data_IF_250954134226
#
_entry.id   IF_250954134226
#
_cell.length_a   1.000
_cell.length_b   1.000
_cell.length_c   1.000
_cell.angle_alpha   90.00
_cell.angle_beta   90.00
_cell.angle_gamma   90.00
#
_symmetry.space_group_name_H-M   'P 1'
#
loop_
_entity.id
_entity.type
_entity.pdbx_description
1 polymer ?
#
# COMPACT_ATOMS: atom_id res chain seq x y z
N UNK A 1 -29.96 17.82 -30.90
CA UNK A 1 -29.70 17.96 -29.68
C UNK A 1 -29.65 16.81 -28.76
N UNK A 2 -28.39 16.46 -28.33
CA UNK A 2 -28.33 15.82 -26.96
C UNK A 2 -29.44 16.52 -26.03
N UNK A 3 -30.03 15.50 -25.58
CA UNK A 3 -31.37 15.93 -24.61
C UNK A 3 -30.44 16.46 -22.80
N UNK A 4 -31.02 17.06 -22.51
CA UNK A 4 -29.98 17.30 -21.04
C UNK A 4 -29.86 16.09 -19.77
N UNK A 5 -31.15 15.60 -19.86
CA UNK A 5 -30.81 13.83 -19.39
C UNK A 5 -30.05 13.61 -19.91
N UNK A 6 -29.51 13.28 -20.82
CA UNK A 6 -28.55 12.27 -21.62
C UNK A 6 -26.60 12.93 -21.19
N UNK A 7 -26.87 14.64 -21.42
CA UNK A 7 -25.31 15.02 -20.90
C UNK A 7 -25.58 14.78 -19.02
N UNK A 8 -26.77 14.70 -18.56
CA UNK A 8 -26.98 14.41 -16.80
C UNK A 8 -26.80 12.96 -16.42
N UNK A 9 -26.99 12.08 -17.18
CA UNK A 9 -26.26 10.73 -17.30
C UNK A 9 -25.13 10.32 -17.57
N UNK A 10 -24.79 10.80 -18.58
CA UNK A 10 -23.34 10.64 -18.55
C UNK A 10 -22.27 11.26 -17.44
N UNK A 11 -22.59 12.63 -17.10
CA UNK A 11 -22.11 13.08 -15.98
C UNK A 11 -21.91 11.93 -14.85
N UNK A 12 -23.15 12.18 -14.35
CA UNK A 12 -23.45 10.99 -13.31
C UNK A 12 -22.48 9.48 -13.50
N UNK A 13 -22.45 9.22 -14.91
CA UNK A 13 -21.81 7.56 -14.84
C UNK A 13 -20.31 7.88 -15.16
N UNK A 14 -19.60 9.09 -15.25
CA UNK A 14 -18.25 9.72 -15.48
C UNK A 14 -17.69 9.74 -13.96
N UNK A 15 -19.07 10.83 -12.82
CA UNK A 15 -18.47 10.86 -11.85
C UNK A 15 -17.88 9.23 -11.03
N UNK A 16 -19.31 8.58 -11.55
CA UNK A 16 -19.31 6.57 -10.48
C UNK A 16 -17.97 5.98 -11.34
N UNK A 17 -17.50 6.22 -12.52
CA UNK A 17 -16.23 5.48 -13.16
C UNK A 17 -15.43 5.90 -12.31
N UNK A 18 -14.82 7.19 -12.10
CA UNK A 18 -13.79 7.88 -11.61
C UNK A 18 -13.66 7.95 -10.23
N UNK A 19 -14.60 8.09 -9.11
CA UNK A 19 -14.93 7.13 -7.77
C UNK A 19 -14.52 5.77 -7.71
N UNK A 20 -14.88 4.95 -8.51
CA UNK A 20 -15.13 3.55 -8.70
C UNK A 20 -13.55 3.41 -8.74
N UNK A 21 -13.08 3.79 -9.38
CA UNK A 21 -11.40 3.59 -10.00
C UNK A 21 -10.57 4.16 -8.72
N UNK A 22 -10.90 5.01 -8.23
CA UNK A 22 -10.43 5.66 -6.94
C UNK A 22 -10.34 4.65 -5.86
N UNK A 23 -11.19 4.26 -5.45
CA UNK A 23 -11.88 2.90 -4.67
C UNK A 23 -11.51 1.52 -5.39
N UNK A 24 -10.79 0.85 -6.37
CA UNK A 24 -10.76 -0.12 -6.76
C UNK A 24 -9.75 -1.10 -5.87
N UNK A 25 -8.70 -0.44 -5.14
CA UNK A 25 -7.85 -0.91 -4.15
C UNK A 25 -8.84 -1.65 -3.03
N UNK A 26 -10.03 -0.78 -2.50
CA UNK A 26 -11.43 -0.88 -1.59
C UNK A 26 -11.88 -2.24 -1.76
N UNK A 27 -12.27 -2.53 -3.45
CA UNK A 27 -13.03 -3.34 -3.98
C UNK A 27 -12.30 -4.94 -4.05
N UNK A 28 -11.06 -4.79 -4.29
CA UNK A 28 -9.75 -5.60 -4.60
C UNK A 28 -9.77 -6.21 -2.93
N UNK A 29 -10.02 -5.30 -2.19
CA UNK A 29 -9.04 -6.35 -0.61
C UNK A 29 -10.41 -6.52 0.01
N UNK A 30 -11.43 -6.17 -0.46
CA UNK A 30 -12.62 -6.44 0.84
C UNK A 30 -12.97 -7.76 0.97
N UNK A 31 -12.48 -9.23 0.03
CA UNK A 31 -13.21 -10.14 0.31
C UNK A 31 -12.10 -10.61 1.33
N UNK A 32 -11.11 -10.38 1.45
CA UNK A 32 -9.65 -10.48 2.48
C UNK A 32 -10.38 -9.96 3.57
N UNK A 33 -10.72 -8.54 4.04
CA UNK A 33 -10.78 -7.84 4.69
C UNK A 33 -12.27 -8.06 5.48
N UNK A 34 -13.36 -8.09 5.04
CA UNK A 34 -14.54 -8.05 5.44
C UNK A 34 -15.20 -9.36 5.74
N UNK A 35 -14.50 -10.49 6.21
CA UNK A 35 -14.60 -11.89 6.77
C UNK A 35 -14.87 -11.84 8.51
N UNK A 36 -15.83 -12.74 8.12
CA UNK A 36 -15.97 -13.20 9.59
C UNK A 36 -14.88 -14.02 10.64
N UNK A 37 -14.32 -14.87 9.68
CA UNK A 37 -13.53 -15.44 9.76
C UNK A 37 -11.94 -14.51 9.31
N UNK A 38 -11.49 -13.96 10.04
CA UNK A 38 -9.68 -13.56 9.83
C UNK A 38 -8.81 -14.54 8.95
N UNK A 39 -7.90 -14.21 8.05
CA UNK A 39 -7.49 -14.84 7.75
C UNK A 39 -6.29 -14.72 8.24
N UNK A 40 -5.59 -16.56 8.58
CA UNK A 40 -4.37 -16.48 9.60
C UNK A 40 -3.39 -15.44 9.47
N UNK A 41 -2.67 -15.07 10.06
CA UNK A 41 -1.03 -14.74 9.86
C UNK A 41 -0.50 -15.47 8.98
N UNK A 42 0.62 -15.45 8.23
CA UNK A 42 1.56 -15.93 7.15
C UNK A 42 2.84 -15.25 7.46
N UNK A 43 3.30 -16.25 7.36
CA UNK A 43 5.16 -16.08 7.69
C UNK A 43 6.02 -15.91 6.42
N UNK A 44 7.31 -15.66 6.34
CA UNK A 44 8.40 -15.28 5.41
C UNK A 44 8.09 -16.78 4.68
N UNK A 45 8.29 -17.84 5.14
CA UNK A 45 8.52 -19.10 4.29
C UNK A 45 7.33 -19.05 3.29
N UNK A 46 6.26 -18.70 3.99
CA UNK A 46 4.71 -18.62 2.94
C UNK A 46 5.09 -17.92 1.78
N UNK A 47 5.30 -16.94 2.17
CA UNK A 47 5.52 -15.88 1.19
C UNK A 47 6.59 -16.44 -0.06
N UNK A 48 7.85 -16.94 0.49
CA UNK A 48 8.99 -17.65 -0.38
C UNK A 48 8.09 -19.04 -1.36
N UNK A 49 7.12 -19.65 -0.47
CA UNK A 49 6.29 -20.56 -1.32
C UNK A 49 5.41 -20.19 -2.12
N UNK A 50 4.82 -18.99 -2.56
CA UNK A 50 4.56 -18.23 -3.01
C UNK A 50 5.18 -18.04 -4.28
N UNK A 51 6.54 -17.40 -4.03
CA UNK A 51 7.06 -16.98 -5.37
C UNK A 51 7.69 -17.87 -5.58
N UNK A 52 8.07 -18.90 -4.90
CA UNK A 52 8.25 -19.82 -6.10
C UNK A 52 7.37 -20.86 -6.94
N UNK A 53 6.07 -20.72 -6.50
CA UNK A 53 4.73 -21.46 -6.96
C UNK A 53 4.45 -20.78 -8.15
N UNK A 54 4.47 -19.24 -7.99
CA UNK A 54 3.93 -18.24 -8.72
C UNK A 54 5.33 -17.65 -9.86
N UNK A 55 5.27 -18.17 -11.22
CA UNK A 55 6.16 -17.45 -11.79
C UNK A 55 5.88 -15.63 -12.58
N UNK A 56 4.46 -15.55 -12.63
CA UNK A 56 4.10 -14.43 -12.91
C UNK A 56 3.72 -13.29 -11.92
N UNK A 57 3.74 -13.70 -10.86
CA UNK A 57 3.22 -12.64 -9.44
C UNK A 57 3.83 -13.00 -8.53
N UNK A 58 4.88 -13.76 -8.54
CA UNK A 58 6.00 -14.47 -7.12
C UNK A 58 7.11 -12.71 -7.53
N UNK A 59 7.36 -12.74 -8.82
CA UNK A 59 8.85 -11.71 -8.48
C UNK A 59 8.32 -10.38 -8.39
N UNK A 60 7.18 -10.00 -8.82
CA UNK A 60 6.07 -8.49 -8.78
C UNK A 60 5.63 -8.15 -6.85
N UNK A 61 5.56 -9.75 -6.21
CA UNK A 61 5.36 -9.98 -4.81
C UNK A 61 6.59 -9.43 -4.10
N UNK A 62 8.08 -10.05 -4.53
CA UNK A 62 9.34 -9.86 -3.60
C UNK A 62 9.76 -8.69 -4.14
N UNK A 63 9.49 -7.83 -5.50
CA UNK A 63 10.25 -6.51 -5.24
C UNK A 63 8.85 -5.51 -4.74
N UNK A 64 7.79 -5.76 -4.63
CA UNK A 64 6.83 -4.87 -3.63
C UNK A 64 6.92 -5.13 -2.07
N UNK A 65 7.72 -6.28 -1.60
CA UNK A 65 7.93 -6.65 -0.36
C UNK A 65 9.29 -5.77 -0.20
N UNK A 66 10.24 -5.44 -1.12
CA UNK A 66 11.73 -5.06 -1.22
C UNK A 66 11.07 -3.37 -1.07
N UNK A 67 10.03 -3.04 -1.51
CA UNK A 67 9.96 -1.74 -1.67
C UNK A 67 9.07 -1.26 -0.42
N UNK A 68 8.60 -2.48 0.60
CA UNK A 68 7.83 -1.49 1.78
C UNK A 68 8.93 -1.92 2.65
N UNK A 69 10.11 -2.64 2.67
CA UNK A 69 11.58 -2.77 2.94
C UNK A 69 12.10 -0.85 3.34
N UNK A 70 12.14 -0.52 2.44
CA UNK A 70 12.43 0.72 1.42
C UNK A 70 11.38 2.22 2.36
N UNK A 71 9.95 1.54 2.25
CA UNK A 71 9.51 2.62 2.55
C UNK A 71 9.49 2.61 4.24
N UNK A 72 9.15 1.65 4.61
CA UNK A 72 9.54 1.27 6.35
C UNK A 72 10.87 2.24 7.02
N UNK A 73 12.09 1.86 6.14
CA UNK A 73 12.96 2.79 6.41
C UNK A 73 13.64 3.75 6.52
N UNK A 74 12.76 4.42 5.19
CA UNK A 74 12.69 5.98 5.06
C UNK A 74 11.28 6.40 6.20
N UNK A 75 10.38 5.33 6.99
CA UNK A 75 9.11 6.09 7.67
C UNK A 75 10.70 6.23 8.94
N UNK A 76 11.25 5.46 9.22
CA UNK A 76 12.38 4.82 10.34
C UNK A 76 13.02 6.39 10.70
N UNK A 77 13.84 6.79 9.59
CA UNK A 77 14.98 7.42 9.81
C UNK A 77 14.30 9.15 9.61
N UNK A 78 12.71 9.49 8.83
CA UNK A 78 12.57 10.41 9.64
C UNK A 78 11.70 10.68 10.48
N UNK A 79 11.35 9.87 11.38
CA UNK A 79 10.69 9.77 12.35
C UNK A 79 11.87 10.36 13.49
N UNK A 80 12.83 9.15 13.36
CA UNK A 80 13.99 9.88 14.48
C UNK A 80 14.42 11.14 14.38
N UNK A 81 15.27 11.28 12.88
CA UNK A 81 15.56 12.95 12.48
C UNK A 81 14.41 14.00 13.12
N UNK A 82 13.81 13.75 12.65
CA UNK A 82 12.32 14.93 13.27
C UNK A 82 12.61 15.27 14.45
N UNK A 83 11.95 14.18 14.95
CA UNK A 83 11.96 13.79 16.89
C UNK A 83 12.99 14.46 17.10
N UNK A 84 13.81 13.96 16.91
CA UNK A 84 15.81 14.01 17.64
C UNK A 84 15.82 15.87 17.11
N UNK A 85 15.65 16.27 16.13
CA UNK A 85 15.47 17.95 16.07
C UNK A 85 14.48 18.60 16.90
N UNK A 86 13.11 18.65 16.74
CA UNK A 86 12.43 19.19 17.76
C UNK A 86 12.53 18.52 19.14
N UNK A 87 13.08 17.66 19.42
CA UNK A 87 13.85 17.60 21.04
C UNK A 87 14.92 18.21 21.51
N UNK A 88 15.61 18.20 20.54
CA UNK A 88 16.95 19.35 20.72
C UNK A 88 16.62 20.57 20.50
N UNK A 89 15.63 21.07 20.08
CA UNK A 89 15.45 22.92 20.02
C UNK A 89 14.17 23.52 21.16
N UNK A 90 13.11 22.49 21.15
CA UNK A 90 12.01 22.63 21.35
C UNK A 90 11.84 22.41 23.00
N UNK A 91 12.25 21.36 23.75
CA UNK A 91 12.49 20.31 24.29
C UNK A 91 11.46 19.85 25.49
N UNK A 92 10.32 19.62 24.39
CA UNK A 92 8.66 19.50 24.97
C UNK A 92 8.76 18.02 24.15
N UNK A 93 8.10 17.35 24.97
CA UNK A 93 7.91 15.68 24.89
C UNK A 93 6.80 15.41 23.67
N UNK A 94 5.75 16.49 24.02
CA UNK A 94 4.59 16.70 23.09
C UNK A 94 5.02 17.11 21.84
N UNK A 95 5.88 17.70 21.48
CA UNK A 95 6.56 18.23 20.38
C UNK A 95 7.07 17.39 19.95
N UNK A 96 8.23 16.53 20.04
CA UNK A 96 8.88 15.45 19.61
C UNK A 96 8.54 14.50 19.11
N UNK A 97 7.34 14.01 20.17
CA UNK A 97 6.32 13.00 20.11
C UNK A 97 5.10 13.50 18.39
N UNK A 98 4.81 14.65 18.58
CA UNK A 98 3.81 14.51 17.18
C UNK A 98 4.84 14.79 16.10
N UNK A 99 6.63 15.50 16.10
CA UNK A 99 7.36 15.66 15.33
C UNK A 99 7.70 14.01 14.62
N UNK A 100 7.48 13.23 15.62
CA UNK A 100 7.91 11.59 15.20
C UNK A 100 6.97 10.78 14.55
N UNK A 101 5.65 11.18 14.87
CA UNK A 101 4.79 10.85 13.89
C UNK A 101 4.94 11.58 12.39
N UNK A 102 4.60 12.51 12.39
CA UNK A 102 5.16 13.32 11.00
C UNK A 102 6.00 12.60 10.05
N UNK A 103 7.34 12.98 11.17
CA UNK A 103 8.60 12.49 10.08
C UNK A 103 8.66 11.27 9.90
N UNK A 104 7.69 10.00 10.57
CA UNK A 104 7.27 8.21 10.06
C UNK A 104 6.76 8.65 8.52
N UNK A 105 5.57 9.69 9.07
CA UNK A 105 4.46 9.62 7.57
C UNK A 105 5.41 10.59 6.72
N UNK A 106 5.90 11.34 6.42
CA UNK A 106 6.97 11.50 5.55
C UNK A 106 8.11 11.47 5.08
N UNK A 107 8.90 10.64 5.68
CA UNK A 107 9.91 9.30 5.87
C UNK A 107 9.19 8.51 5.14
N UNK A 108 7.81 7.53 5.13
CA UNK A 108 7.34 6.69 4.55
C UNK A 108 6.85 7.03 2.93
N UNK A 109 6.85 7.99 2.91
CA UNK A 109 6.38 8.80 1.71
C UNK A 109 7.40 8.84 0.53
N UNK A 110 8.83 9.49 1.53
CA UNK A 110 9.73 9.52 0.52
C UNK A 110 10.55 8.41 0.10
N UNK A 111 10.31 7.50 1.12
CA UNK A 111 11.02 5.82 0.83
C UNK A 111 10.05 5.17 -0.12
N UNK A 112 9.03 5.33 0.05
CA UNK A 112 7.91 5.02 -1.36
C UNK A 112 8.46 5.27 -2.52
N UNK A 113 8.57 6.66 -2.57
CA UNK A 113 9.36 7.52 -4.19
C UNK A 113 10.55 6.89 -4.60
N UNK A 114 11.14 6.65 -3.64
CA UNK A 114 12.64 6.21 -3.57
C UNK A 114 12.48 4.68 -4.38
N UNK A 115 11.72 3.91 -3.59
CA UNK A 115 11.34 1.99 -4.23
C UNK A 115 10.63 2.16 -5.50
N UNK A 116 9.65 3.45 -5.53
CA UNK A 116 8.94 3.89 -6.85
C UNK A 116 10.27 3.87 -8.08
N UNK A 117 11.39 4.33 -8.15
CA UNK A 117 12.32 4.58 -9.14
C UNK A 117 13.27 3.48 -8.92
N UNK A 118 13.93 3.45 -7.89
CA UNK A 118 14.62 2.08 -7.67
C UNK A 118 14.42 0.99 -8.41
N UNK A 119 13.24 0.44 -8.32
CA UNK A 119 12.75 -0.91 -8.20
C UNK A 119 11.81 -0.66 -9.82
N UNK A 120 11.53 0.36 -10.23
CA UNK A 120 10.43 0.71 -11.49
C UNK A 120 9.53 0.25 -10.96
N UNK A 121 8.66 0.32 -9.78
CA UNK A 121 7.41 -0.19 -8.95
C UNK A 121 6.12 0.15 -10.41
N UNK A 122 6.19 1.55 -11.22
CA UNK A 122 5.47 2.16 -11.63
C UNK A 122 5.43 0.93 -12.92
N UNK A 123 5.92 0.19 -13.46
CA UNK A 123 5.75 -1.10 -14.42
C UNK A 123 5.42 -2.03 -14.43
N UNK A 124 5.08 -2.23 -12.93
CA UNK A 124 4.56 -3.96 -12.12
C UNK A 124 3.48 -3.66 -11.69
N UNK A 125 1.95 -4.78 -11.37
CA UNK A 125 1.31 -4.48 -10.98
C UNK A 125 1.16 -4.94 -9.60
N UNK A 126 1.56 -4.06 -8.84
CA UNK A 126 1.92 -4.76 -7.44
C UNK A 126 0.63 -5.34 -6.23
N UNK A 127 -0.48 -4.74 -6.70
CA UNK A 127 -1.88 -4.66 -6.73
C UNK A 127 -2.74 -6.26 -6.97
N UNK A 128 -2.27 -6.59 -8.03
CA UNK A 128 -2.54 -7.86 -8.35
C UNK A 128 -1.57 -8.78 -7.71
N UNK A 129 -0.50 -8.75 -7.91
CA UNK A 129 0.42 -9.76 -7.05
C UNK A 129 0.50 -9.88 -5.86
N UNK A 130 -0.30 -8.92 -5.12
CA UNK A 130 -0.71 -8.73 -3.44
C UNK A 130 -2.00 -9.48 -3.66
N UNK A 131 -3.09 -9.36 -4.13
CA UNK A 131 -4.37 -9.81 -4.39
C UNK A 131 -4.02 -11.34 -4.76
N UNK A 132 -3.48 -12.10 -5.46
CA UNK A 132 -3.31 -13.04 -5.88
C UNK A 132 -2.30 -14.33 -4.88
N UNK A 133 -1.64 -13.35 -3.98
CA UNK A 133 -1.06 -13.70 -2.75
C UNK A 133 -2.11 -14.17 -1.99
N UNK A 134 -3.06 -13.39 -1.51
CA UNK A 134 -3.71 -13.31 -0.81
C UNK A 134 -4.77 -14.50 -1.08
N UNK A 135 -5.45 -14.80 -2.70
CA UNK A 135 -6.10 -15.67 -3.16
C UNK A 135 -5.53 -17.06 -2.82
N UNK A 136 -3.84 -17.55 -3.01
CA UNK A 136 -3.10 -18.51 -3.17
C UNK A 136 -3.43 -19.00 -1.13
N UNK A 137 -2.63 -17.80 -0.68
CA UNK A 137 -3.11 -17.97 0.83
C UNK A 137 -4.44 -18.25 1.60
N UNK A 138 -5.46 -18.09 0.97
CA UNK A 138 -6.88 -18.49 1.44
C UNK A 138 -6.88 -19.63 1.34
N UNK A 139 -6.07 -20.29 -0.05
CA UNK A 139 -6.75 -21.86 -0.41
C UNK A 139 -5.77 -22.67 0.23
N UNK A 140 -4.39 -22.16 0.69
CA UNK A 140 -3.46 -22.99 1.25
C UNK A 140 -3.57 -23.29 2.76
N UNK A 141 -4.48 -21.85 3.76
CA UNK A 141 -4.87 -22.14 5.10
C UNK A 141 -6.58 -22.14 5.04
N UNK A 142 -7.04 -23.03 3.72
CA UNK A 142 -8.57 -23.26 4.38
C UNK A 142 -8.60 -24.99 3.85
#
# INVERSE_FOLDING_TARGET
MVTDAEQESSAVEGFKSFWSDRFRIVKSYTPFIRRDSPLPPWSDADVQDFIASDPLHGPVLKTTRDAAKIMAAGGIIGAVSTAAFAWKYSKSPHGAALSLGAGALFGMSFGQEIANHSLQLYKLDTMAAQVKFLEWWQRKSA
#
